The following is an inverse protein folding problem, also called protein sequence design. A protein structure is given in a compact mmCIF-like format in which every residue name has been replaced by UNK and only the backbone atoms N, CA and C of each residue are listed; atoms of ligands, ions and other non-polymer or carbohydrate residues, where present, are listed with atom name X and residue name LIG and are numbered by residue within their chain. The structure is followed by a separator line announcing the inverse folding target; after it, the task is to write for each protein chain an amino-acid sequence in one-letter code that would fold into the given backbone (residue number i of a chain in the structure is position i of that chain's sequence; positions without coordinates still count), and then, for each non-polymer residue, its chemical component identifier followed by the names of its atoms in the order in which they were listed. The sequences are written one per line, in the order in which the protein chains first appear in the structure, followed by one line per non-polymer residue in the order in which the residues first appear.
data_IF_505935019725
#
_entry.id   IF_505935019725
#
_cell.length_a   1.000
_cell.length_b   1.000
_cell.length_c   1.000
_cell.angle_alpha   90.00
_cell.angle_beta   90.00
_cell.angle_gamma   90.00
#
_symmetry.space_group_name_H-M   'P 1'
#
loop_
_entity.id
_entity.type
_entity.pdbx_description
1 polymer ?
#
# COMPACT_ATOMS: atom_id res chain seq x y z
N UNK A 1 13.43 68.52 -62.45
CA UNK A 1 15.22 69.28 -63.10
C UNK A 1 15.88 68.42 -61.72
N UNK A 2 16.64 67.74 -62.69
CA UNK A 2 17.82 66.61 -61.84
C UNK A 2 17.57 65.94 -60.46
N UNK A 3 17.31 64.67 -60.61
CA UNK A 3 18.75 63.58 -60.46
C UNK A 3 19.62 63.75 -59.53
N UNK A 4 20.13 62.84 -58.59
CA UNK A 4 21.20 62.56 -58.09
C UNK A 4 21.00 61.31 -57.27
N UNK A 5 21.31 60.17 -57.57
CA UNK A 5 21.60 59.36 -57.32
C UNK A 5 22.96 59.39 -56.10
N UNK A 6 23.32 58.42 -54.73
CA UNK A 6 24.00 57.35 -54.71
C UNK A 6 24.01 56.47 -54.33
N UNK A 7 24.67 55.68 -54.18
CA UNK A 7 25.02 54.05 -53.54
C UNK A 7 25.69 54.15 -52.50
N UNK A 8 25.17 53.24 -51.41
CA UNK A 8 26.18 52.49 -50.65
C UNK A 8 25.44 52.52 -49.03
N UNK A 9 25.43 51.34 -48.87
CA UNK A 9 25.97 50.00 -48.91
C UNK A 9 25.36 48.63 -48.27
N UNK A 10 25.80 47.62 -48.88
CA UNK A 10 25.13 46.04 -48.49
C UNK A 10 25.83 45.57 -47.63
N UNK A 11 26.24 45.87 -46.32
CA UNK A 11 26.49 45.26 -44.95
C UNK A 11 26.03 45.48 -43.65
N UNK A 12 24.86 45.98 -43.43
CA UNK A 12 24.18 46.25 -42.30
C UNK A 12 22.74 45.27 -42.11
N UNK A 13 23.00 44.16 -42.77
CA UNK A 13 21.29 43.47 -42.69
C UNK A 13 21.68 41.78 -42.24
N UNK A 14 22.83 41.54 -42.19
CA UNK A 14 23.02 39.96 -41.63
C UNK A 14 23.33 40.00 -40.28
N UNK A 15 23.24 40.81 -39.14
CA UNK A 15 23.58 40.71 -38.45
C UNK A 15 22.00 40.79 -37.30
N UNK A 16 20.77 40.56 -37.64
CA UNK A 16 19.30 40.50 -36.85
C UNK A 16 18.36 39.49 -36.97
N UNK A 17 18.73 37.96 -37.34
CA UNK A 17 18.60 36.75 -37.81
C UNK A 17 19.03 35.66 -37.42
N UNK A 18 20.43 35.99 -36.02
CA UNK A 18 20.47 34.97 -34.99
C UNK A 18 19.94 35.30 -33.41
N UNK A 19 19.44 36.00 -33.55
CA UNK A 19 19.13 36.21 -31.78
C UNK A 19 17.98 35.54 -31.44
N UNK A 20 17.11 35.17 -32.43
CA UNK A 20 15.27 35.02 -32.20
C UNK A 20 15.23 32.84 -32.11
N UNK A 21 16.46 32.18 -32.31
CA UNK A 21 16.19 31.14 -31.86
C UNK A 21 16.53 30.26 -30.76
N UNK A 22 16.82 31.08 -30.17
CA UNK A 22 17.92 30.53 -28.58
C UNK A 22 16.76 30.87 -27.44
N UNK A 23 15.43 31.14 -27.73
CA UNK A 23 14.31 31.13 -26.63
C UNK A 23 13.20 30.42 -26.85
N UNK A 24 13.67 29.00 -27.26
CA UNK A 24 12.02 28.02 -27.52
C UNK A 24 13.09 26.35 -27.24
N UNK A 25 13.10 26.18 -25.71
CA UNK A 25 13.58 25.09 -25.67
C UNK A 25 14.22 24.96 -24.08
N UNK A 26 13.20 25.20 -22.95
CA UNK A 26 13.25 24.96 -21.81
C UNK A 26 12.11 25.50 -20.99
N UNK A 27 10.48 25.10 -21.75
CA UNK A 27 9.51 24.70 -21.17
C UNK A 27 9.62 23.18 -21.26
N UNK A 28 10.55 22.62 -20.03
CA UNK A 28 10.10 21.39 -19.65
C UNK A 28 8.62 21.15 -19.21
N UNK A 29 8.08 19.98 -19.82
CA UNK A 29 6.62 20.12 -18.77
C UNK A 29 6.83 20.09 -17.66
N UNK A 30 5.84 21.02 -16.79
CA UNK A 30 5.50 20.80 -15.41
C UNK A 30 5.11 19.60 -14.78
N UNK A 31 5.22 18.39 -15.70
CA UNK A 31 4.53 16.93 -14.86
C UNK A 31 5.75 15.89 -14.57
N UNK A 32 6.94 16.84 -14.06
CA UNK A 32 8.25 16.06 -13.76
C UNK A 32 8.68 16.82 -12.13
N UNK A 33 8.20 17.37 -11.88
CA UNK A 33 8.16 18.25 -10.53
C UNK A 33 7.89 16.97 -9.23
N UNK A 34 7.13 16.27 -9.20
CA UNK A 34 6.28 15.26 -8.10
C UNK A 34 6.66 13.84 -8.20
N UNK A 35 7.43 13.06 -9.78
CA UNK A 35 8.26 12.24 -9.05
C UNK A 35 9.11 11.86 -7.98
N UNK A 36 8.37 12.10 -7.08
CA UNK A 36 9.34 11.56 -5.43
C UNK A 36 9.88 10.41 -6.18
N UNK A 37 11.38 10.49 -5.64
CA UNK A 37 12.03 8.98 -5.95
C UNK A 37 11.46 7.82 -5.02
N UNK A 38 10.51 7.56 -5.50
CA UNK A 38 9.81 6.42 -5.00
C UNK A 38 10.23 4.95 -4.86
N UNK A 39 11.98 5.15 -5.37
CA UNK A 39 12.64 4.21 -5.48
C UNK A 39 12.77 3.52 -4.19
N UNK A 40 13.07 4.28 -3.52
CA UNK A 40 14.10 3.72 -2.47
C UNK A 40 13.06 3.45 -0.93
N UNK A 41 11.66 3.41 -1.14
CA UNK A 41 10.89 3.57 0.00
C UNK A 41 9.40 2.26 -0.23
N UNK A 42 9.26 1.74 1.19
CA UNK A 42 7.72 1.16 0.63
C UNK A 42 6.98 2.23 1.72
N UNK A 43 6.26 3.07 1.04
CA UNK A 43 5.63 4.21 1.90
C UNK A 43 3.81 3.77 2.63
N UNK A 44 3.52 2.86 2.23
CA UNK A 44 2.12 2.38 2.99
C UNK A 44 1.87 1.06 2.75
N UNK A 45 1.21 0.60 3.63
CA UNK A 45 0.74 -0.84 3.24
C UNK A 45 0.15 -1.38 1.41
N UNK A 46 0.92 -2.57 1.55
CA UNK A 46 0.62 -3.32 0.39
C UNK A 46 1.73 -2.17 -1.10
N UNK A 47 2.55 -1.17 -0.16
CA UNK A 47 3.50 -1.02 -1.02
C UNK A 47 3.08 0.42 -1.84
N UNK A 48 1.72 0.33 -2.64
CA UNK A 48 1.32 1.55 -3.04
C UNK A 48 -0.25 1.38 -3.51
N UNK A 49 -0.91 2.68 -3.90
CA UNK A 49 -2.00 3.23 -4.06
C UNK A 49 -2.79 2.12 -4.65
N UNK A 50 -2.44 1.22 -5.75
CA UNK A 50 -3.28 0.35 -6.23
C UNK A 50 -3.47 -1.00 -5.04
N UNK A 51 -2.46 -1.21 -3.95
CA UNK A 51 -2.33 -2.24 -3.24
C UNK A 51 -1.60 -3.20 -3.86
N UNK A 52 -0.83 -3.24 -4.91
CA UNK A 52 -0.91 -4.68 -5.37
C UNK A 52 0.15 -5.43 -4.90
N UNK A 53 0.40 -4.64 -3.82
CA UNK A 53 1.77 -5.99 -3.09
C UNK A 53 2.89 -6.15 -3.68
N UNK A 54 3.49 -5.59 -4.53
CA UNK A 54 4.56 -5.79 -5.07
C UNK A 54 5.37 -4.67 -5.56
N UNK A 55 6.76 -5.41 -4.88
CA UNK A 55 7.63 -3.64 -4.89
C UNK A 55 8.88 -3.72 -6.03
N UNK A 56 9.61 -2.77 -6.63
CA UNK A 56 10.02 -2.61 -7.53
C UNK A 56 11.77 -3.14 -7.56
N UNK A 57 12.49 -3.78 -6.26
CA UNK A 57 13.22 -3.81 -5.48
C UNK A 57 13.52 -5.34 -5.39
N UNK A 58 14.65 -5.67 -5.21
CA UNK A 58 14.50 -7.64 -5.13
C UNK A 58 14.67 -7.77 -3.37
N UNK A 59 13.61 -8.36 -3.24
CA UNK A 59 13.72 -9.29 -1.27
C UNK A 59 15.08 -9.48 -0.95
N UNK A 60 15.31 -10.05 -0.02
CA UNK A 60 16.15 -10.74 0.66
C UNK A 60 16.58 -12.42 0.23
N UNK A 61 17.68 -12.32 -0.36
CA UNK A 61 17.94 -13.58 -0.56
C UNK A 61 18.36 -14.52 0.21
N UNK A 62 18.04 -14.50 1.30
CA UNK A 62 18.33 -15.19 2.80
C UNK A 62 17.16 -14.69 3.89
N UNK A 63 17.63 -15.70 5.04
CA UNK A 63 16.90 -15.70 6.24
C UNK A 63 17.65 -14.71 7.32
N UNK A 64 18.78 -14.56 7.04
CA UNK A 64 19.51 -14.02 8.45
C UNK A 64 18.71 -13.28 9.03
N UNK A 65 18.95 -13.19 10.24
CA UNK A 65 18.47 -11.69 11.26
C UNK A 65 19.42 -10.80 11.29
N UNK A 66 18.88 -9.98 10.77
CA UNK A 66 20.16 -8.46 11.25
C UNK A 66 19.84 -7.81 12.49
N UNK A 67 18.43 -7.74 12.81
CA UNK A 67 18.34 -7.30 14.17
C UNK A 67 16.87 -7.49 14.63
N UNK A 68 15.87 -7.69 15.71
CA UNK A 68 14.74 -7.38 16.37
C UNK A 68 14.42 -6.29 17.20
N UNK A 69 13.65 -5.71 17.87
CA UNK A 69 13.41 -4.46 18.79
C UNK A 69 11.66 -4.82 19.29
N UNK A 70 11.66 -4.99 20.55
CA UNK A 70 10.52 -5.16 21.50
C UNK A 70 9.82 -3.91 21.32
N UNK A 71 8.47 -4.03 21.08
CA UNK A 71 7.33 -3.06 21.79
C UNK A 71 6.82 -3.47 23.25
N UNK A 72 5.85 -2.74 23.69
CA UNK A 72 5.05 -3.57 24.97
C UNK A 72 3.92 -3.78 24.65
N UNK A 73 3.38 -4.82 23.42
CA UNK A 73 2.07 -4.92 22.62
C UNK A 73 2.90 -5.95 21.31
N UNK A 74 1.54 -6.99 21.28
CA UNK A 74 1.36 -7.11 19.98
C UNK A 74 1.80 -6.12 18.57
N UNK A 75 3.01 -6.71 17.74
CA UNK A 75 3.00 -5.72 16.25
C UNK A 75 2.20 -6.76 15.26
N UNK A 76 0.64 -5.99 14.93
CA UNK A 76 -0.10 -6.39 14.07
C UNK A 76 -0.32 -6.09 12.96
N UNK A 77 -0.05 -4.69 12.89
CA UNK A 77 0.49 -3.63 11.91
C UNK A 77 1.40 -4.01 10.93
N UNK A 78 1.60 -3.88 10.01
CA UNK A 78 2.50 -3.90 8.70
C UNK A 78 3.10 -2.82 8.53
N UNK A 79 4.36 -2.78 8.87
CA UNK A 79 5.81 -1.88 8.99
C UNK A 79 5.67 -1.02 7.47
N UNK A 80 6.13 0.25 7.55
CA UNK A 80 6.08 0.97 6.09
C UNK A 80 7.52 1.52 6.14
N UNK A 81 8.36 1.92 5.23
CA UNK A 81 10.04 2.42 5.52
C UNK A 81 9.64 4.06 4.39
N UNK A 82 10.22 4.66 5.05
CA UNK A 82 10.08 6.14 3.83
C UNK A 82 11.65 5.85 3.43
N UNK A 83 12.26 7.04 2.80
CA UNK A 83 13.05 7.02 1.78
C UNK A 83 14.50 7.29 2.37
N UNK A 84 14.46 7.23 3.75
CA UNK A 84 15.31 7.78 4.33
C UNK A 84 16.03 5.92 5.05
N UNK A 85 15.15 4.95 4.40
CA UNK A 85 15.01 3.56 5.51
C UNK A 85 14.53 4.12 6.94
N UNK A 86 13.78 5.16 7.65
CA UNK A 86 13.32 4.62 8.58
C UNK A 86 11.73 4.13 8.69
N UNK A 87 11.78 3.36 9.50
CA UNK A 87 11.02 2.54 10.20
C UNK A 87 9.58 2.67 10.56
N UNK A 88 8.41 2.61 10.21
CA UNK A 88 7.11 3.05 11.15
C UNK A 88 6.50 2.07 11.48
N UNK A 89 5.77 1.82 12.40
CA UNK A 89 4.83 0.44 12.77
C UNK A 89 4.09 0.99 13.47
N UNK A 90 2.55 -0.05 13.77
CA UNK A 90 2.09 0.84 15.09
C UNK A 90 1.86 -0.43 15.73
N UNK A 91 1.66 -0.96 17.01
CA UNK A 91 1.47 -1.52 17.96
C UNK A 91 0.35 -2.17 19.02
N UNK A 92 -0.12 -2.89 19.81
CA UNK A 92 -1.46 -3.02 20.54
C UNK A 92 -1.24 -2.32 21.50
N UNK A 93 -0.10 -2.32 22.57
CA UNK A 93 0.06 -1.29 23.14
C UNK A 93 -0.43 0.54 22.98
N UNK A 94 -0.83 0.81 21.32
CA UNK A 94 -1.36 1.87 21.39
C UNK A 94 -0.01 2.91 20.69
N UNK A 95 1.11 2.52 20.71
CA UNK A 95 2.20 3.31 20.12
C UNK A 95 2.49 3.15 18.98
N UNK A 96 2.88 4.11 17.74
CA UNK A 96 3.32 4.42 16.74
C UNK A 96 4.65 4.58 16.99
N UNK A 97 5.19 3.94 16.48
CA UNK A 97 7.30 3.50 16.75
C UNK A 97 7.79 4.06 15.93
N UNK A 98 8.48 5.41 15.49
CA UNK A 98 9.66 5.22 14.61
C UNK A 98 11.09 5.10 14.90
N UNK A 99 11.88 4.20 13.70
CA UNK A 99 12.67 2.73 14.07
C UNK A 99 14.06 3.47 12.91
N UNK A 100 15.21 3.88 13.27
CA UNK A 100 16.22 3.47 12.09
C UNK A 100 16.20 2.30 11.12
N UNK A 101 16.81 2.22 10.03
CA UNK A 101 17.71 1.46 9.20
C UNK A 101 18.22 0.19 10.36
N UNK A 102 18.41 0.86 11.68
CA UNK A 102 19.46 -0.23 12.43
C UNK A 102 19.04 -0.34 13.42
N UNK A 103 17.26 -0.54 13.43
CA UNK A 103 16.47 -0.90 14.92
C UNK A 103 16.94 -0.46 16.15
N UNK A 104 16.67 1.10 15.71
CA UNK A 104 16.75 2.03 16.99
C UNK A 104 16.25 2.76 17.13
N UNK A 105 14.90 3.18 18.30
CA UNK A 105 13.85 3.94 18.44
C UNK A 105 14.07 5.27 18.02
N UNK A 106 14.11 6.06 17.57
CA UNK A 106 13.55 7.55 17.43
C UNK A 106 12.90 7.92 18.49
N UNK A 107 11.71 7.51 17.95
CA UNK A 107 10.70 7.94 18.81
C UNK A 107 9.56 7.29 18.99
N UNK A 108 8.21 7.09 19.93
CA UNK A 108 6.96 6.82 20.26
C UNK A 108 6.11 7.70 19.88
N UNK A 109 5.04 8.07 19.34
CA UNK A 109 3.96 8.36 19.75
C UNK A 109 2.36 7.47 20.23
N UNK A 110 2.16 7.96 21.22
CA UNK A 110 1.07 7.20 21.93
C UNK A 110 -0.50 7.97 21.83
N UNK A 111 -1.53 6.84 21.77
CA UNK A 111 -2.92 6.78 21.43
C UNK A 111 -2.96 6.59 22.33
N UNK A 112 -4.79 7.04 22.28
CA UNK A 112 -5.45 6.05 23.54
C UNK A 112 -6.17 4.31 23.36
N UNK A 113 -5.49 4.07 22.85
CA UNK A 113 -5.92 2.28 21.95
C UNK A 113 -5.06 2.08 21.10
N UNK A 114 -5.67 0.50 20.59
CA UNK A 114 -4.71 0.20 19.84
C UNK A 114 -4.36 0.45 18.31
N UNK A 115 -3.22 0.23 17.77
CA UNK A 115 -2.70 0.59 16.39
C UNK A 115 -2.64 -0.87 15.85
N UNK A 116 -3.98 -1.02 14.70
CA UNK A 116 -3.69 -2.49 13.71
C UNK A 116 -3.48 -1.82 12.31
N UNK A 117 -3.74 -0.59 12.39
CA UNK A 117 -3.72 0.06 11.04
C UNK A 117 -1.63 0.20 10.99
N UNK A 118 -1.70 -0.13 9.38
CA UNK A 118 -0.52 -0.40 8.68
C UNK A 118 -0.60 1.33 8.55
N UNK A 119 0.68 2.40 9.20
CA UNK A 119 1.22 3.55 8.51
C UNK A 119 0.79 3.79 7.36
N UNK A 120 0.61 5.14 6.71
CA UNK A 120 1.08 5.76 5.29
C UNK A 120 2.03 6.87 5.13
N UNK A 121 3.28 6.98 4.46
CA UNK A 121 3.72 8.39 4.58
C UNK A 121 3.54 9.31 3.64
N UNK A 122 3.20 10.39 3.64
CA UNK A 122 2.79 11.61 2.17
C UNK A 122 4.35 11.89 1.82
N UNK A 123 4.23 12.58 1.00
CA UNK A 123 4.84 13.20 0.07
C UNK A 123 6.02 13.96 0.88
N UNK A 124 5.46 14.74 2.23
CA UNK A 124 5.81 15.38 3.10
C UNK A 124 6.46 15.05 4.08
N UNK A 125 6.52 13.65 4.06
CA UNK A 125 6.69 13.02 5.25
C UNK A 125 6.31 12.72 6.38
N UNK A 126 4.87 13.12 6.55
CA UNK A 126 3.83 13.04 7.60
C UNK A 126 3.80 11.29 7.79
N UNK A 127 3.24 10.92 8.87
CA UNK A 127 2.65 9.31 9.24
C UNK A 127 1.55 9.78 9.29
N UNK A 128 0.27 9.22 8.60
CA UNK A 128 -0.75 9.03 8.75
C UNK A 128 -1.08 7.69 9.23
N UNK A 129 -2.18 7.50 10.17
CA UNK A 129 -2.59 6.16 10.40
C UNK A 129 -3.65 6.18 11.47
N UNK A 130 -4.51 5.32 11.57
CA UNK A 130 -5.87 5.00 12.20
C UNK A 130 -5.74 4.21 13.69
N UNK A 131 -6.10 4.72 14.65
CA UNK A 131 -6.45 3.77 15.75
C UNK A 131 -7.77 3.25 16.04
N UNK A 132 -7.89 2.17 17.04
CA UNK A 132 -9.10 1.99 17.71
C UNK A 132 -9.43 2.73 18.90
N UNK A 133 -8.96 3.81 19.21
CA UNK A 133 -9.59 4.88 20.03
C UNK A 133 -10.41 5.86 18.77
N UNK A 134 -10.71 4.98 17.62
CA UNK A 134 -11.78 6.06 16.47
C UNK A 134 -11.38 7.10 15.97
N UNK A 135 -9.74 7.30 16.24
CA UNK A 135 -9.02 8.58 15.56
C UNK A 135 -8.19 8.15 14.40
N UNK A 136 -7.96 9.33 13.49
CA UNK A 136 -7.01 9.39 12.11
C UNK A 136 -6.15 10.33 12.85
N UNK A 137 -5.35 9.89 12.83
CA UNK A 137 -3.54 10.36 13.51
C UNK A 137 -2.64 11.28 12.00
N UNK A 138 -2.17 12.56 12.16
CA UNK A 138 -1.09 13.26 11.40
C UNK A 138 0.02 13.33 12.07
N UNK A 139 1.44 12.63 11.80
CA UNK A 139 2.40 13.02 12.46
C UNK A 139 3.40 13.74 11.97
N UNK A 140 3.92 14.49 12.38
CA UNK A 140 5.11 15.00 11.89
C UNK A 140 6.58 14.20 11.80
N UNK A 141 7.39 14.34 11.59
CA UNK A 141 8.85 13.63 11.07
C UNK A 141 9.40 13.56 12.30
N UNK A 142 9.57 14.47 12.89
CA UNK A 142 9.91 14.70 14.73
C UNK A 142 9.01 13.94 15.90
N UNK A 143 7.84 13.38 15.37
CA UNK A 143 6.93 12.27 16.50
C UNK A 143 6.00 13.37 17.13
N UNK A 144 5.94 14.55 16.52
CA UNK A 144 4.91 15.45 17.43
C UNK A 144 3.59 15.74 16.20
N UNK A 145 2.39 15.32 17.18
CA UNK A 145 1.07 15.42 16.49
C UNK A 145 0.89 16.92 15.52
N UNK A 146 0.29 16.69 14.62
CA UNK A 146 0.04 17.56 13.39
C UNK A 146 -1.07 17.63 13.34
N UNK A 147 -2.24 16.85 12.83
CA UNK A 147 -3.56 16.64 13.80
C UNK A 147 -4.15 15.50 14.09
N UNK A 148 -5.42 14.95 14.03
CA UNK A 148 -6.03 14.25 14.49
C UNK A 148 -7.33 14.61 14.05
N UNK A 149 -8.21 13.44 13.62
CA UNK A 149 -9.91 13.85 13.14
C UNK A 149 -10.44 12.66 13.71
N UNK A 150 -11.42 12.51 14.35
CA UNK A 150 -12.87 11.72 15.33
C UNK A 150 -13.56 11.27 14.44
N UNK A 151 -13.70 9.72 13.94
CA UNK A 151 -14.72 8.96 13.22
C UNK A 151 -15.56 8.50 14.09
N UNK A 152 -16.67 7.95 14.21
CA UNK A 152 -17.98 7.26 14.40
C UNK A 152 -17.52 6.05 15.53
N UNK A 153 -16.16 5.40 14.69
CA UNK A 153 -15.62 3.59 15.25
C UNK A 153 -14.26 3.68 15.24
N UNK A 154 -13.75 2.43 15.37
CA UNK A 154 -12.77 2.08 15.64
C UNK A 154 -12.08 2.12 14.61
N UNK A 155 -10.53 2.36 13.96
CA UNK A 155 -9.95 1.96 12.55
C UNK A 155 -9.07 0.88 12.76
N UNK A 156 -9.31 0.24 12.01
CA UNK A 156 -8.46 -0.89 11.87
C UNK A 156 -7.52 -0.87 10.29
N UNK A 157 -8.22 -0.51 9.45
CA UNK A 157 -7.84 -0.29 8.34
C UNK A 157 -6.73 0.87 8.06
N UNK A 158 -5.66 0.79 6.90
CA UNK A 158 -4.53 1.60 6.83
C UNK A 158 -4.86 2.40 5.42
N UNK A 159 -4.37 3.88 5.84
CA UNK A 159 -4.71 5.00 4.73
C UNK A 159 -4.05 4.28 3.84
N UNK A 160 -4.92 5.45 2.67
CA UNK A 160 -4.28 5.78 1.20
C UNK A 160 -4.13 7.05 1.14
N UNK A 161 -2.98 7.54 0.38
CA UNK A 161 -2.90 8.84 0.35
C UNK A 161 -2.79 9.22 -1.38
N UNK A 162 -3.59 10.10 -2.03
CA UNK A 162 -3.63 10.28 -3.10
C UNK A 162 -2.38 11.56 -3.93
N UNK A 163 -2.07 11.96 -4.49
CA UNK A 163 -0.86 13.13 -5.17
C UNK A 163 -1.15 14.34 -4.56
N UNK A 164 -2.96 14.48 -4.10
CA UNK A 164 -2.91 15.72 -3.66
C UNK A 164 -2.68 15.70 -2.17
N UNK A 165 -2.35 14.68 -1.63
CA UNK A 165 -2.07 14.33 -0.01
C UNK A 165 -3.66 13.92 0.55
N UNK A 166 -5.02 13.76 -0.30
CA UNK A 166 -5.95 13.46 0.61
C UNK A 166 -5.61 12.20 1.38
N UNK A 167 -6.32 12.08 2.36
CA UNK A 167 -5.84 10.85 3.37
C UNK A 167 -7.47 9.95 3.26
N UNK A 168 -7.53 9.08 2.20
CA UNK A 168 -8.64 8.08 2.58
C UNK A 168 -8.56 6.58 3.02
N UNK A 169 -9.22 6.43 4.17
CA UNK A 169 -9.17 6.09 5.74
C UNK A 169 -10.61 5.08 5.82
N UNK A 170 -11.02 3.87 6.41
CA UNK A 170 -12.09 3.39 6.60
C UNK A 170 -12.15 2.85 7.96
N UNK A 171 -13.77 3.37 8.24
CA UNK A 171 -13.62 3.35 10.00
C UNK A 171 -14.85 1.50 10.30
N UNK A 172 -14.82 1.48 11.31
CA UNK A 172 -15.98 0.44 11.89
C UNK A 172 -17.25 0.83 12.08
N UNK A 173 -17.41 2.63 12.10
CA UNK A 173 -19.06 2.94 11.64
C UNK A 173 -19.40 2.89 10.41
N UNK A 174 -18.45 2.02 9.48
CA UNK A 174 -19.32 1.36 8.17
C UNK A 174 -18.74 2.94 7.03
N UNK A 175 -17.83 3.79 7.37
CA UNK A 175 -17.93 5.00 6.37
C UNK A 175 -16.31 4.52 6.03
N UNK A 176 -16.02 5.27 5.18
CA UNK A 176 -14.97 5.55 4.19
C UNK A 176 -14.78 7.59 4.16
N UNK A 177 -13.57 7.86 4.98
CA UNK A 177 -13.47 9.43 4.91
C UNK A 177 -12.56 9.60 4.00
N UNK A 178 -12.40 10.70 3.52
CA UNK A 178 -11.64 11.47 2.55
C UNK A 178 -11.17 12.95 3.32
N UNK A 179 -10.16 12.51 4.12
CA UNK A 179 -9.68 13.92 4.84
C UNK A 179 -8.71 14.68 4.21
N UNK A 180 -8.21 15.95 3.58
CA UNK A 180 -7.41 16.83 3.57
C UNK A 180 -5.99 16.90 3.92
N UNK A 181 -5.20 17.33 3.40
CA UNK A 181 -3.72 17.15 4.08
C UNK A 181 -3.51 17.97 5.44
N UNK A 182 -5.02 19.05 5.73
CA UNK A 182 -5.17 20.04 6.50
C UNK A 182 -5.80 19.37 7.55
N UNK A 183 -6.02 18.09 7.68
CA UNK A 183 -6.52 17.39 8.55
C UNK A 183 -8.35 17.90 8.76
N UNK A 184 -8.90 18.62 7.37
CA UNK A 184 -10.39 18.76 7.33
C UNK A 184 -11.14 17.73 6.50
N UNK A 185 -12.55 17.06 7.28
CA UNK A 185 -13.04 16.49 6.38
C UNK A 185 -13.45 16.90 5.09
N UNK A 186 -13.04 16.16 3.81
CA UNK A 186 -13.78 16.96 2.49
C UNK A 186 -15.42 15.78 2.56
N UNK A 187 -15.36 14.55 2.43
CA UNK A 187 -16.37 14.03 2.65
C UNK A 187 -16.13 12.48 2.81
N UNK A 188 -17.57 11.72 3.12
CA UNK A 188 -17.83 10.54 3.48
C UNK A 188 -18.64 9.82 3.26
N UNK A 189 -18.31 8.92 2.75
CA UNK A 189 -19.39 7.84 2.14
C UNK A 189 -19.82 6.56 3.02
N UNK A 190 -20.96 6.28 3.20
CA UNK A 190 -21.39 5.50 4.23
C UNK A 190 -22.09 4.07 3.23
N UNK A 191 -20.94 2.71 3.92
CA UNK A 191 -21.98 1.55 3.25
C UNK A 191 -23.13 1.24 4.43
N UNK A 192 -23.35 -0.05 4.11
CA UNK A 192 -24.43 -0.40 4.27
C UNK A 192 -24.37 -1.45 5.77
N UNK A 193 -22.80 -1.84 5.96
CA UNK A 193 -22.64 -2.23 7.29
C UNK A 193 -21.31 -1.94 7.91
N UNK A 194 -20.13 -2.41 8.88
CA UNK A 194 -18.90 -2.50 9.40
C UNK A 194 -17.87 -2.08 7.99
N UNK A 195 -16.74 -1.23 8.23
CA UNK A 195 -16.07 -1.99 7.22
C UNK A 195 -14.47 -2.04 8.15
N UNK A 196 -14.62 -3.61 8.13
CA UNK A 196 -13.82 -3.83 9.33
C UNK A 196 -11.91 -3.92 9.55
N UNK A 197 -11.59 -4.31 8.19
CA UNK A 197 -10.36 -4.28 8.30
C UNK A 197 -9.62 -3.55 6.68
N UNK A 198 -10.48 -3.95 6.05
CA UNK A 198 -10.43 -3.36 4.19
C UNK A 198 -10.22 -2.03 4.14
N UNK A 199 -8.82 -2.08 3.71
CA UNK A 199 -8.46 -0.59 3.13
C UNK A 199 -8.53 -0.19 1.75
N UNK A 200 -8.71 1.02 2.04
CA UNK A 200 -9.12 1.40 0.10
C UNK A 200 -7.91 1.62 -0.60
N UNK A 201 -8.23 0.80 -1.83
CA UNK A 201 -6.94 1.08 -2.94
C UNK A 201 -7.70 2.41 -4.15
N UNK A 202 -6.78 2.88 -4.78
CA UNK A 202 -6.96 3.66 -5.67
C UNK A 202 -6.44 3.37 -6.91
N UNK A 203 -7.63 3.61 -7.93
CA UNK A 203 -6.67 2.81 -9.37
C UNK A 203 -6.55 3.92 -10.40
N UNK A 204 -5.98 3.88 -11.24
CA UNK A 204 -4.89 4.85 -12.25
C UNK A 204 -5.93 5.96 -12.47
N UNK A 205 -7.18 5.40 -12.80
CA UNK A 205 -8.03 6.69 -13.03
C UNK A 205 -8.71 7.12 -11.79
N UNK A 206 -8.06 7.81 -10.31
CA UNK A 206 -8.72 7.65 -9.55
C UNK A 206 -10.04 7.26 -8.98
N UNK A 207 -10.50 6.20 -8.99
CA UNK A 207 -11.25 5.39 -8.57
C UNK A 207 -11.00 4.84 -7.26
N UNK A 208 -11.67 4.71 -6.24
CA UNK A 208 -11.23 4.64 -5.10
C UNK A 208 -12.33 2.92 -4.64
N UNK A 209 -11.47 2.06 -4.59
CA UNK A 209 -12.41 0.90 -4.17
C UNK A 209 -12.49 0.40 -2.68
N UNK A 210 -13.53 -0.17 -1.58
CA UNK A 210 -13.48 -0.29 -0.32
C UNK A 210 -14.23 -1.78 -0.56
N UNK A 211 -13.83 -3.13 0.01
CA UNK A 211 -14.70 -3.85 0.37
C UNK A 211 -15.76 -3.32 2.16
N UNK A 212 -16.65 -4.24 2.36
CA UNK A 212 -17.35 -3.96 3.18
C UNK A 212 -18.47 -5.25 3.67
N UNK A 213 -18.27 -4.92 5.15
CA UNK A 213 -19.25 -6.14 6.12
C UNK A 213 -20.93 -6.25 5.32
N UNK A 214 -21.32 -5.62 4.10
CA UNK A 214 -22.74 -5.19 3.61
C UNK A 214 -22.31 -6.36 2.52
N UNK A 215 -21.35 -6.78 2.18
CA UNK A 215 -21.22 -7.85 1.03
C UNK A 215 -20.91 -7.41 -0.44
N UNK A 216 -20.30 -6.18 -0.28
CA UNK A 216 -19.85 -5.36 -1.65
C UNK A 216 -18.89 -4.94 -1.03
N UNK A 217 -18.00 -5.15 -3.24
CA UNK A 217 -16.90 -3.88 -3.13
C UNK A 217 -17.87 -2.61 -3.67
N UNK A 218 -17.07 -1.34 -2.95
CA UNK A 218 -18.07 -0.45 -3.52
C UNK A 218 -16.96 0.07 -4.39
N UNK A 219 -16.70 1.05 -5.40
CA UNK A 219 -15.74 1.99 -6.34
C UNK A 219 -16.69 3.17 -6.10
N UNK A 220 -16.09 4.16 -5.87
CA UNK A 220 -16.40 5.43 -5.95
C UNK A 220 -15.39 6.55 -6.49
N UNK A 221 -16.33 7.22 -7.29
CA UNK A 221 -15.34 8.50 -7.90
C UNK A 221 -14.30 9.55 -6.43
N UNK A 222 -13.80 10.25 -7.22
CA UNK A 222 -12.58 11.14 -6.31
C UNK A 222 -13.59 12.32 -5.61
N UNK A 223 -14.65 12.09 -5.91
CA UNK A 223 -15.48 13.28 -5.12
C UNK A 223 -16.25 12.64 -4.06
N UNK A 224 -16.44 11.80 -3.88
CA UNK A 224 -16.95 10.43 -3.03
C UNK A 224 -18.53 9.85 -3.63
N UNK A 225 -18.67 10.45 -4.56
CA UNK A 225 -20.07 10.08 -5.30
C UNK A 225 -19.75 8.23 -5.99
N UNK A 226 -20.78 7.13 -5.67
CA UNK A 226 -20.68 6.29 -6.16
C UNK A 226 -20.59 5.86 -7.86
N UNK A 227 -19.64 4.73 -8.08
CA UNK A 227 -19.67 4.80 -9.26
C UNK A 227 -20.32 3.23 -9.45
N UNK A 228 -20.11 2.35 -8.75
CA UNK A 228 -20.84 1.23 -8.64
C UNK A 228 -20.76 0.55 -7.45
N UNK A 229 -21.39 -0.69 -7.59
CA UNK A 229 -21.08 -1.75 -6.71
C UNK A 229 -21.25 -3.15 -6.57
N UNK A 230 -20.05 -3.89 -6.38
CA UNK A 230 -20.26 -5.93 -6.95
C UNK A 230 -20.62 -6.37 -6.00
N UNK A 231 -21.85 -6.90 -5.33
CA UNK A 231 -22.03 -7.55 -4.57
C UNK A 231 -21.47 -9.29 -4.64
N UNK A 232 -20.57 -9.35 -3.42
CA UNK A 232 -19.75 -11.04 -3.37
C UNK A 232 -21.04 -11.65 -2.64
N UNK A 233 -20.41 -13.04 -2.38
CA UNK A 233 -21.42 -14.12 -1.78
C UNK A 233 -20.94 -13.60 -0.13
N UNK A 234 -20.42 -13.58 0.63
CA UNK A 234 -20.40 -13.05 2.05
C UNK A 234 -19.50 -11.28 2.24
N UNK A 235 -19.12 -11.47 3.57
CA UNK A 235 -18.17 -10.45 4.12
C UNK A 235 -16.90 -9.99 3.35
N UNK A 236 -16.73 -8.75 3.28
CA UNK A 236 -15.16 -8.70 2.82
C UNK A 236 -14.69 -7.86 3.94
N UNK A 237 -13.27 -8.46 4.60
CA UNK A 237 -12.51 -7.85 5.24
C UNK A 237 -11.04 -7.72 4.48
N UNK A 238 -11.02 -8.10 3.38
CA UNK A 238 -9.65 -7.96 2.56
C UNK A 238 -9.55 -7.01 2.17
N UNK A 239 -8.61 -6.45 1.32
CA UNK A 239 -8.27 -4.80 0.91
C UNK A 239 -8.28 -4.89 -0.63
N UNK A 240 -8.81 -4.39 -1.77
CA UNK A 240 -8.78 -4.56 -2.64
C UNK A 240 -7.51 -4.27 -3.22
N UNK A 241 -7.14 -5.19 -4.87
CA UNK A 241 -6.00 -5.04 -5.14
C UNK A 241 -6.40 -4.60 -6.51
N UNK A 242 -5.88 -3.92 -7.06
CA UNK A 242 -5.88 -3.41 -8.63
C UNK A 242 -4.87 -2.83 -9.37
N UNK A 243 -5.26 -4.53 -10.60
CA UNK A 243 -4.50 -4.41 -11.73
C UNK A 243 -4.67 -3.49 -12.99
N UNK A 244 -3.84 -4.37 -13.99
CA UNK A 244 -3.96 -3.43 -15.22
C UNK A 244 -5.85 -4.16 -15.95
N UNK A 245 -6.83 -3.22 -15.53
CA UNK A 245 -7.81 -3.25 -15.76
C UNK A 245 -9.06 -4.49 -15.25
N UNK A 246 -8.59 -4.96 -13.77
CA UNK A 246 -9.00 -5.97 -13.03
C UNK A 246 -9.02 -5.24 -11.78
N UNK A 247 -10.10 -5.17 -10.40
CA UNK A 247 -10.24 -5.03 -9.25
C UNK A 247 -10.06 -6.59 -9.16
N UNK A 248 -9.38 -7.20 -7.65
CA UNK A 248 -9.44 -8.29 -7.37
C UNK A 248 -9.53 -8.41 -5.65
N UNK A 249 -10.35 -8.70 -4.93
CA UNK A 249 -11.16 -8.94 -4.25
C UNK A 249 -11.16 -10.50 -3.51
N UNK A 250 -11.22 -10.72 -2.24
CA UNK A 250 -11.49 -11.68 -1.64
C UNK A 250 -12.52 -11.40 -0.51
N UNK A 251 -13.51 -12.30 -0.04
CA UNK A 251 -14.70 -12.50 0.86
C UNK A 251 -14.21 -13.54 1.79
N UNK A 252 -14.78 -13.38 2.90
CA UNK A 252 -14.17 -13.90 4.14
C UNK A 252 -14.31 -15.48 3.66
N UNK A 253 -15.42 -16.37 3.36
CA UNK A 253 -15.41 -17.48 2.87
C UNK A 253 -14.34 -18.07 1.64
N UNK A 254 -13.52 -17.10 1.40
CA UNK A 254 -12.62 -17.77 0.65
C UNK A 254 -12.69 -17.92 -0.74
N UNK A 255 -13.54 -16.79 -0.98
CA UNK A 255 -13.75 -16.61 -2.51
C UNK A 255 -13.31 -14.72 -3.25
N UNK A 256 -12.45 -15.89 -4.19
CA UNK A 256 -11.60 -14.69 -5.03
C UNK A 256 -12.36 -14.35 -6.28
N UNK A 257 -11.82 -12.88 -6.32
CA UNK A 257 -13.48 -12.42 -7.44
C UNK A 257 -12.59 -11.93 -8.19
N UNK A 258 -12.47 -11.65 -9.49
CA UNK A 258 -11.45 -10.65 -10.24
C UNK A 258 -13.25 -9.82 -11.10
N UNK A 259 -12.78 -8.43 -11.15
CA UNK A 259 -13.99 -7.22 -11.72
C UNK A 259 -13.62 -6.36 -12.52
N UNK A 260 -14.08 -6.51 -13.33
CA UNK A 260 -13.81 -5.37 -14.70
C UNK A 260 -14.15 -3.88 -13.85
N UNK A 261 -13.06 -3.12 -14.59
CA UNK A 261 -13.23 -1.94 -13.84
C UNK A 261 -14.52 -0.63 -14.21
N UNK A 262 -15.63 -1.96 -14.83
CA UNK A 262 -17.27 -1.53 -14.90
C UNK A 262 -18.01 -1.97 -14.12
N UNK A 263 -17.16 -2.46 -13.26
CA UNK A 263 -18.39 -3.54 -11.88
C UNK A 263 -18.86 -4.59 -12.54
N UNK A 264 -18.23 -5.33 -13.68
CA UNK A 264 -18.83 -6.27 -13.83
C UNK A 264 -18.02 -7.51 -13.77
N UNK A 265 -18.13 -8.87 -13.25
CA UNK A 265 -17.33 -9.94 -12.85
C UNK A 265 -16.76 -10.72 -14.17
N UNK A 266 -15.55 -10.68 -14.32
CA UNK A 266 -14.88 -10.99 -14.80
C UNK A 266 -14.72 -12.90 -15.06
N UNK A 267 -14.06 -13.44 -13.63
CA UNK A 267 -13.92 -14.66 -13.09
C UNK A 267 -14.35 -15.19 -11.54
N UNK A 268 -14.68 -15.86 -10.94
CA UNK A 268 -14.58 -16.42 -9.32
C UNK A 268 -13.88 -17.70 -9.55
N UNK A 269 -13.05 -17.54 -8.30
CA UNK A 269 -12.16 -18.83 -7.65
C UNK A 269 -12.48 -19.10 -6.31
N UNK A 270 -13.14 -20.53 -5.84
CA UNK A 270 -12.92 -21.20 -4.92
C UNK A 270 -12.09 -21.19 -4.54
N UNK A 271 -10.88 -20.84 -2.77
CA UNK A 271 -9.73 -21.06 -2.70
C UNK A 271 -10.08 -21.99 -1.52
N UNK A 272 -10.99 -23.01 -1.28
CA UNK A 272 -11.59 -23.94 -0.85
C UNK A 272 -11.21 -24.21 1.09
N UNK A 273 -11.24 -22.67 1.32
CA UNK A 273 -11.07 -22.22 2.84
C UNK A 273 -11.14 -20.28 3.41
N UNK A 274 -11.41 -20.31 4.22
CA UNK A 274 -11.81 -19.08 4.74
C UNK A 274 -10.47 -17.42 4.40
N UNK A 275 -10.00 -16.88 4.33
CA UNK A 275 -9.74 -16.01 4.38
C UNK A 275 -9.60 -14.39 4.85
N UNK A 276 -8.85 -13.77 5.68
CA UNK A 276 -8.63 -12.26 5.55
C UNK A 276 -7.21 -11.93 4.88
N UNK A 277 -6.01 -12.46 3.84
CA UNK A 277 -5.35 -11.92 3.38
C UNK A 277 -5.96 -11.18 2.07
N UNK A 278 -5.41 -10.13 1.83
CA UNK A 278 -5.39 -9.20 0.57
C UNK A 278 -4.69 -10.25 -0.44
N UNK A 279 -5.41 -10.14 -1.56
CA UNK A 279 -4.37 -10.52 -2.87
C UNK A 279 -3.49 -9.82 -3.20
N UNK A 280 -2.49 -10.23 -3.70
CA UNK A 280 -1.28 -9.54 -4.11
C UNK A 280 -0.99 -9.66 -5.66
N UNK A 281 -0.54 -8.99 -6.29
CA UNK A 281 -0.44 -9.24 -8.02
C UNK A 281 1.15 -8.66 -8.51
N UNK A 282 1.14 -9.66 -9.00
CA UNK A 282 2.75 -9.73 -9.89
C UNK A 282 2.90 -9.22 -11.45
N UNK A 283 4.08 -9.04 -11.41
CA UNK A 283 3.96 -8.00 -13.32
C UNK A 283 3.51 -9.10 -14.10
N UNK A 284 3.19 -10.64 -14.27
CA UNK A 284 2.50 -11.06 -15.22
C UNK A 284 1.54 -11.06 -14.91
N UNK A 285 0.78 -10.17 -13.72
CA UNK A 285 -0.47 -9.96 -13.44
C UNK A 285 -1.20 -12.12 -12.93
N UNK A 286 -0.47 -12.51 -12.19
CA UNK A 286 -0.50 -13.57 -11.57
C UNK A 286 -1.19 -13.22 -9.76
N UNK A 287 -1.86 -13.88 -9.26
CA UNK A 287 -2.73 -13.04 -8.19
C UNK A 287 -2.39 -14.08 -7.03
N UNK A 288 -1.76 -13.59 -6.04
CA UNK A 288 -1.74 -14.57 -4.62
C UNK A 288 -2.37 -14.22 -3.16
N UNK A 289 -2.84 -15.13 -2.51
CA UNK A 289 -4.13 -15.14 -1.74
C UNK A 289 -3.67 -15.97 -0.73
N UNK A 290 -3.63 -15.71 0.53
CA UNK A 290 -3.18 -17.16 1.41
C UNK A 290 -4.84 -17.20 2.46
N UNK A 291 -4.91 -18.50 3.11
CA UNK A 291 -5.71 -19.00 3.56
C UNK A 291 -5.29 -19.24 4.83
N UNK A 292 -6.65 -19.63 5.77
CA UNK A 292 -6.53 -19.57 7.13
C UNK A 292 -6.52 -21.46 7.12
N UNK A 293 -6.58 -22.39 6.39
CA UNK A 293 -5.83 -23.55 5.88
C UNK A 293 -4.64 -23.83 6.09
N UNK A 294 -4.30 -22.75 5.91
CA UNK A 294 -2.33 -22.74 5.31
C UNK A 294 -1.85 -22.70 4.25
N UNK A 295 -3.13 -22.53 2.92
CA UNK A 295 -2.45 -22.18 1.99
C UNK A 295 -1.77 -21.33 1.18
N UNK A 296 -0.92 -21.18 0.42
CA UNK A 296 -0.58 -19.75 -0.21
C UNK A 296 -1.51 -20.38 -1.90
N UNK A 297 -1.66 -19.85 -2.86
CA UNK A 297 -2.56 -19.77 -3.97
C UNK A 297 -1.71 -19.02 -4.60
N UNK A 298 -1.77 -19.26 -5.97
CA UNK A 298 -0.89 -18.42 -7.13
C UNK A 298 -2.05 -18.74 -8.38
N UNK A 299 -3.00 -17.84 -8.72
CA UNK A 299 -3.57 -17.85 -9.29
C UNK A 299 -3.48 -16.98 -11.04
N UNK A 300 -3.56 -17.35 -11.70
CA UNK A 300 -3.58 -16.81 -13.54
C UNK A 300 -4.35 -15.30 -13.29
N UNK A 301 -4.28 -14.83 -14.47
CA UNK A 301 -4.86 -13.48 -14.82
C UNK A 301 -6.36 -13.88 -15.00
N UNK A 302 -6.22 -14.94 -15.60
CA UNK A 302 -7.46 -15.80 -16.17
C UNK A 302 -8.33 -16.45 -15.57
N UNK A 303 -8.12 -16.91 -13.50
CA UNK A 303 -9.09 -17.55 -13.21
C UNK A 303 -8.51 -19.18 -12.82
N UNK A 304 -7.11 -19.10 -13.57
CA UNK A 304 -6.90 -20.69 -13.15
C UNK A 304 -5.87 -20.98 -12.38
N UNK A 305 -5.73 -21.87 -11.30
CA UNK A 305 -4.91 -22.78 -10.50
C UNK A 305 -3.17 -22.35 -11.14
N UNK A 306 -2.45 -21.65 -10.93
CA UNK A 306 -0.99 -22.17 -11.76
C UNK A 306 -0.29 -23.00 -10.23
N UNK A 307 -0.22 -22.70 -8.98
CA UNK A 307 0.09 -24.27 -8.03
C UNK A 307 -0.54 -23.20 -6.65
N UNK A 308 0.07 -24.07 -5.34
CA UNK A 308 -0.51 -24.07 -4.17
C UNK A 308 0.55 -24.38 -3.44
N UNK A 309 0.78 -23.74 -2.51
CA UNK A 309 1.68 -23.87 -1.67
C UNK A 309 1.93 -24.42 0.29
N UNK A 310 2.19 -24.71 0.98
CA UNK A 310 1.51 -25.54 2.25
C UNK A 310 2.13 -24.51 3.27
N UNK A 311 1.58 -23.88 4.20
CA UNK A 311 2.38 -24.15 5.67
C UNK A 311 1.73 -24.84 6.69
N UNK A 312 2.13 -24.71 7.62
CA UNK A 312 1.62 -25.47 8.87
C UNK A 312 0.57 -25.17 10.02
N UNK A 313 -0.05 -23.96 9.20
CA UNK A 313 -1.16 -22.93 10.05
C UNK A 313 -1.17 -22.01 9.15
N UNK A 314 -2.42 -21.20 9.78
CA UNK A 314 -3.20 -20.27 9.11
C UNK A 314 -2.00 -18.92 8.72
N UNK A 315 -2.80 -18.67 7.44
CA UNK A 315 -2.13 -17.19 6.48
C UNK A 315 -2.99 -16.31 6.71
N UNK A 316 -2.90 -15.51 7.39
CA UNK A 316 -3.69 -14.45 7.67
C UNK A 316 -3.20 -12.81 6.86
N UNK A 317 -2.17 -13.20 7.13
CA UNK A 317 -1.01 -11.96 6.43
C UNK A 317 -1.26 -12.09 5.00
N UNK A 318 -0.88 -10.66 4.39
CA UNK A 318 -1.19 -10.35 2.73
C UNK A 318 0.29 -10.42 2.35
N UNK A 319 0.32 -11.62 1.17
CA UNK A 319 1.56 -11.39 0.77
C UNK A 319 2.47 -10.31 0.14
N UNK A 320 3.34 -9.88 0.29
CA UNK A 320 4.49 -8.95 -0.58
C UNK A 320 5.06 -9.86 -1.56
N UNK A 321 5.18 -9.55 -3.13
CA UNK A 321 6.08 -10.01 -4.13
C UNK A 321 7.46 -9.16 -4.60
N UNK A 322 8.37 -9.25 -4.72
CA UNK A 322 9.80 -8.02 -5.16
C UNK A 322 10.09 -8.22 -6.70
N UNK A 323 10.73 -7.73 -6.50
CA UNK A 323 11.02 -7.43 -8.30
C UNK A 323 11.43 -8.86 -8.88
N UNK A 324 11.80 -9.81 -8.27
CA UNK A 324 11.93 -10.98 -8.80
C UNK A 324 10.91 -11.86 -9.32
N UNK A 325 10.06 -11.40 -8.57
CA UNK A 325 8.61 -12.44 -8.60
C UNK A 325 8.32 -13.45 -7.29
N UNK A 326 9.28 -13.31 -6.27
CA UNK A 326 9.28 -13.84 -4.97
C UNK A 326 8.21 -13.29 -3.67
N UNK A 327 7.53 -14.36 -3.52
CA UNK A 327 6.73 -13.93 -2.70
C UNK A 327 6.67 -14.25 -1.42
N UNK A 328 6.40 -13.20 -0.39
CA UNK A 328 6.99 -13.18 1.13
C UNK A 328 5.49 -13.32 1.47
N UNK A 329 5.49 -14.26 2.74
CA UNK A 329 4.50 -14.35 3.50
C UNK A 329 4.55 -15.29 4.99
N UNK A 330 4.21 -14.28 6.06
CA UNK A 330 3.76 -15.19 7.45
C UNK A 330 2.74 -15.56 7.69
N UNK A 331 3.29 -16.46 8.51
CA UNK A 331 1.78 -17.77 9.02
C UNK A 331 2.15 -17.91 10.60
N UNK A 332 0.75 -18.34 10.68
CA UNK A 332 0.42 -18.49 12.07
C UNK A 332 1.39 -19.75 12.88
N UNK A 333 2.22 -20.49 11.95
CA UNK A 333 3.14 -21.22 12.25
C UNK A 333 4.55 -20.75 13.21
N UNK A 334 4.79 -19.46 12.98
CA UNK A 334 5.61 -18.66 13.23
C UNK A 334 6.78 -18.70 12.25
N UNK A 335 6.62 -19.20 10.92
CA UNK A 335 7.34 -18.65 10.21
C UNK A 335 7.38 -17.76 9.42
N UNK A 336 8.11 -17.28 8.39
CA UNK A 336 8.13 -16.33 7.42
C UNK A 336 8.58 -16.92 6.16
N UNK A 337 7.64 -17.20 5.36
CA UNK A 337 8.55 -18.01 4.16
C UNK A 337 8.80 -17.01 2.71
N UNK A 338 10.00 -17.30 1.72
CA UNK A 338 9.98 -17.05 0.80
C UNK A 338 9.58 -18.03 -0.10
N UNK A 339 8.93 -17.80 -1.21
CA UNK A 339 8.42 -18.81 -2.03
C UNK A 339 8.62 -18.37 -3.90
N UNK A 340 9.37 -19.20 -4.39
CA UNK A 340 9.91 -18.78 -5.93
C UNK A 340 8.29 -18.79 -6.62
N UNK A 341 8.33 -18.50 -7.67
CA UNK A 341 7.52 -18.06 -8.95
C UNK A 341 7.01 -19.36 -9.25
N UNK A 342 7.27 -20.66 -9.08
CA UNK A 342 6.82 -21.93 -9.56
C UNK A 342 6.12 -22.54 -8.05
N UNK A 343 6.26 -21.80 -6.91
CA UNK A 343 5.70 -22.13 -5.68
C UNK A 343 6.51 -22.87 -4.98
N UNK A 344 7.63 -23.03 -5.44
CA UNK A 344 9.10 -23.77 -4.86
C UNK A 344 9.48 -23.26 -3.22
N UNK A 345 9.83 -23.54 -2.53
CA UNK A 345 10.70 -22.77 -1.41
C UNK A 345 11.50 -22.50 -1.72
N UNK A 346 11.73 -20.85 -1.94
CA UNK A 346 13.41 -20.67 -1.54
C UNK A 346 13.88 -20.48 -0.20
N UNK A 347 13.27 -20.18 0.89
CA UNK A 347 13.73 -20.43 2.14
C UNK A 347 12.67 -19.86 2.97
N UNK A 348 13.00 -20.27 4.70
CA UNK A 348 11.98 -19.59 5.28
C UNK A 348 12.89 -19.54 7.12
N UNK A 349 12.20 -18.36 7.45
CA UNK A 349 13.03 -17.95 8.79
C UNK A 349 11.71 -18.57 9.90
N UNK A 350 12.45 -19.32 10.87
CA UNK A 350 11.48 -19.47 11.80
C UNK A 350 11.57 -18.11 13.23
N UNK A 351 10.54 -17.43 13.15
CA UNK A 351 10.23 -16.63 14.20
C UNK A 351 9.66 -17.03 15.65
N UNK A 352 9.30 -17.84 15.66
CA UNK A 352 8.65 -18.76 16.82
C UNK A 352 7.17 -18.16 16.99
N UNK A 353 6.52 -17.39 16.94
CA UNK A 353 5.30 -16.80 17.52
C UNK A 353 4.92 -16.41 15.81
N UNK A 354 3.24 -16.40 15.74
CA UNK A 354 2.23 -16.04 14.76
C UNK A 354 3.21 -14.50 14.24
N UNK A 355 2.61 -14.98 12.21
CA UNK A 355 3.17 -13.56 11.99
C UNK A 355 1.45 -12.99 11.50
N UNK A 356 1.25 -12.10 12.05
CA UNK A 356 0.11 -11.68 11.45
C UNK A 356 0.14 -10.14 10.36
N UNK A 357 1.51 -9.59 11.04
CA UNK A 357 1.88 -8.15 9.80
C UNK A 357 1.91 -8.92 8.46
N UNK A 358 1.97 -8.14 7.74
CA UNK A 358 2.23 -8.30 6.08
C UNK A 358 3.89 -7.91 6.08
N UNK A 359 4.75 -8.24 5.55
CA UNK A 359 5.88 -8.12 5.30
C UNK A 359 5.95 -6.74 4.32
N UNK A 360 7.27 -5.96 4.56
CA UNK A 360 7.54 -5.20 3.96
C UNK A 360 9.00 -5.08 3.48
N UNK A 361 9.32 -5.08 2.33
CA UNK A 361 10.53 -4.40 1.74
C UNK A 361 11.16 -3.44 1.68
N UNK A 362 12.32 -2.82 1.47
CA UNK A 362 13.19 -1.72 1.27
C UNK A 362 13.86 -2.19 0.13
N UNK A 363 14.50 -0.67 0.11
CA UNK A 363 15.38 -1.36 -1.50
C UNK A 363 16.57 -1.63 -0.92
N UNK A 364 17.27 -1.48 0.34
CA UNK A 364 18.66 -2.31 0.46
C UNK A 364 18.38 -4.11 0.82
N UNK A 365 17.24 -4.39 -0.13
CA UNK A 365 16.59 -5.93 0.43
C UNK A 365 16.82 -6.62 1.57
N UNK A 366 16.20 -5.25 2.44
CA UNK A 366 15.61 -5.92 4.14
C UNK A 366 14.09 -5.82 4.33
N UNK A 367 13.85 -7.39 4.62
CA UNK A 367 12.20 -7.51 4.91
C UNK A 367 12.40 -7.27 6.24
N UNK A 368 11.22 -6.14 6.70
CA UNK A 368 10.44 -6.12 8.19
C UNK A 368 9.58 -6.77 8.26
N UNK A 369 8.85 -7.40 9.32
CA UNK A 369 8.06 -8.14 9.69
C UNK A 369 7.69 -8.04 11.23
N UNK A 370 6.31 -7.54 11.79
CA UNK A 370 6.16 -7.44 12.97
C UNK A 370 5.11 -9.02 13.76
N UNK A 371 5.19 -9.22 15.14
CA UNK A 371 5.18 -10.31 15.20
C UNK A 371 4.43 -10.54 16.30
N UNK A 372 3.70 -10.96 16.69
CA UNK A 372 2.57 -11.52 18.54
C UNK A 372 3.47 -11.54 19.96
N UNK A 373 4.99 -11.76 19.34
CA UNK A 373 5.67 -12.08 20.30
C UNK A 373 6.14 -10.38 21.10
N UNK A 374 5.59 -9.20 20.40
CA UNK A 374 5.82 -8.05 20.45
C UNK A 374 7.23 -7.26 19.87
N UNK A 375 7.69 -8.19 18.50
CA UNK A 375 8.26 -7.91 18.15
C UNK A 375 8.26 -7.29 16.87
N UNK A 376 9.62 -6.30 16.14
CA UNK A 376 9.63 -5.84 14.72
C UNK A 376 10.72 -6.55 14.24
N UNK A 377 10.69 -7.54 13.51
CA UNK A 377 12.20 -7.88 12.93
C UNK A 377 12.92 -7.39 11.81
N UNK A 378 13.92 -7.37 11.16
CA UNK A 378 14.28 -7.13 10.60
C UNK A 378 15.78 -8.55 9.89
N UNK A 379 15.22 -9.01 8.54
CA UNK A 379 15.55 -10.13 7.68
C UNK A 379 16.78 -9.70 6.44
N UNK A 380 17.73 -9.89 5.97
CA UNK A 380 18.66 -9.59 5.30
C UNK A 380 19.69 -9.73 5.58
N UNK A 381 20.84 -9.35 3.95
CA UNK A 381 22.03 -9.42 4.18
C UNK A 381 22.54 -7.93 5.25
#
# INVERSE_FOLDING_TARGET
MKVKSVFTDVKTVLFCLTANALIMSSILPISNIYAQDVSNSFPMYRYNLQRTGRVPFAGPSNDNLKWSISSSGEIWSSPVVDSDGVIYVGSTDGNLLSITPKGKVLWAFKTANEIFSAPAIGTDGIVYFGSADGRIYAINPDGKLKWKFQTGGAIHSSPAIDDKGTVYISSYDGKLYAIAANGKLLWSYKTGASIMTSSPSIGKDNTIYIGSWDMHLHALKADGSAKWNFETENKIDASPAVGEGTVYITDINGKLYAINLDGTLKWGFDLGGRTHSSPAIDRDETIYVGTQEGNLYAITKDGALKWKFKTEKSITASPTVDANGVIYIGSWDGKLYAVNTDGTLKWRATIGEPLLSSPAIDSKNTLYVGCVDWKLYALGQ
#
